data_IF_299757989898
#
_entry.id   IF_299757989898
#
_cell.length_a   1.000
_cell.length_b   1.000
_cell.length_c   1.000
_cell.angle_alpha   90.00
_cell.angle_beta   90.00
_cell.angle_gamma   90.00
#
_symmetry.space_group_name_H-M   'P 1'
#
loop_
_entity.id
_entity.type
_entity.pdbx_description
1 polymer ?
#
# COMPACT_ATOMS: atom_id res chain seq x y z
N UNK A 1 0.39 14.81 0.02
CA UNK A 1 0.76 15.89 0.92
C UNK A 1 -0.11 17.40 -0.06
N UNK A 2 0.00 18.40 0.62
CA UNK A 2 -1.27 19.14 -0.11
C UNK A 2 -0.69 20.05 -0.40
N UNK A 3 -1.09 21.01 -1.55
CA UNK A 3 -0.60 22.59 -1.98
C UNK A 3 -1.97 23.26 -1.26
N UNK A 4 -1.92 24.24 -0.69
CA UNK A 4 -2.89 25.31 -0.07
C UNK A 4 -3.69 25.69 -1.72
N UNK A 5 -5.08 24.82 -1.65
CA UNK A 5 -5.96 25.15 -2.83
C UNK A 5 -6.21 23.92 -3.70
N UNK A 6 -5.40 23.39 -4.01
CA UNK A 6 -5.18 21.59 -4.54
C UNK A 6 -6.75 21.24 -4.36
N UNK A 7 -7.41 20.50 -5.40
CA UNK A 7 -8.82 19.94 -4.98
C UNK A 7 -8.59 18.68 -4.72
N UNK A 8 -9.06 18.66 -3.08
CA UNK A 8 -9.06 17.82 -2.39
C UNK A 8 -9.56 15.97 -3.68
N UNK A 9 -9.88 16.33 -4.65
CA UNK A 9 -10.07 14.95 -5.53
C UNK A 9 -8.68 14.58 -6.14
N UNK A 10 -7.84 15.35 -6.22
CA UNK A 10 -6.24 15.00 -6.91
C UNK A 10 -5.54 14.61 -5.82
N UNK A 11 -6.23 14.54 -4.55
CA UNK A 11 -5.26 13.97 -3.36
C UNK A 11 -5.38 12.51 -3.23
N UNK A 12 -4.67 11.64 -3.27
CA UNK A 12 -4.72 10.24 -2.74
C UNK A 12 -4.00 9.72 -1.93
N UNK A 13 -4.19 8.42 -0.99
CA UNK A 13 -3.78 8.27 0.22
C UNK A 13 -3.76 6.24 0.38
N UNK A 14 -2.72 6.00 0.72
CA UNK A 14 -2.83 4.41 0.54
C UNK A 14 -1.69 3.58 1.44
N UNK A 15 -1.43 2.16 1.29
CA UNK A 15 -0.71 1.61 1.77
C UNK A 15 -0.06 0.62 0.72
N UNK A 16 1.32 -0.19 1.17
CA UNK A 16 1.98 -0.92 0.74
C UNK A 16 2.37 -1.80 1.54
N UNK A 17 2.83 -2.88 1.19
CA UNK A 17 3.39 -4.12 1.95
C UNK A 17 4.21 -5.01 0.91
N UNK A 18 5.61 -5.44 0.96
CA UNK A 18 6.10 -6.56 0.34
C UNK A 18 5.49 -7.64 0.99
N UNK A 19 4.99 -8.84 -0.13
CA UNK A 19 5.13 -9.99 -0.18
C UNK A 19 6.24 -10.57 0.82
N UNK A 20 5.48 -11.89 1.28
CA UNK A 20 6.97 -13.14 1.31
C UNK A 20 6.89 -13.90 -0.05
N UNK A 21 8.46 -14.20 -0.11
CA UNK A 21 9.07 -14.65 -1.09
C UNK A 21 7.79 -16.28 -2.25
N UNK A 22 7.62 -16.78 -0.99
CA UNK A 22 6.45 -17.80 -1.12
C UNK A 22 5.18 -17.93 -1.91
N UNK A 23 5.08 -16.29 -1.90
CA UNK A 23 3.44 -15.59 -2.81
C UNK A 23 3.73 -14.90 -3.93
N UNK A 24 5.18 -14.68 -4.57
CA UNK A 24 5.33 -14.12 -5.64
C UNK A 24 5.04 -14.63 -6.70
N UNK A 25 5.04 -15.68 -7.15
CA UNK A 25 4.29 -16.72 -8.31
C UNK A 25 2.86 -16.24 -7.67
N UNK A 26 2.57 -15.55 -8.63
CA UNK A 26 0.58 -15.85 -9.07
C UNK A 26 0.80 -15.71 -10.71
N UNK A 27 1.28 -16.35 -11.12
CA UNK A 27 1.26 -16.92 -12.91
C UNK A 27 -0.57 -17.83 -12.88
N UNK A 28 -0.50 -18.74 -11.80
CA UNK A 28 -1.96 -19.70 -11.78
C UNK A 28 -2.73 -18.81 -10.82
N UNK A 29 -2.94 -17.43 -10.75
CA UNK A 29 -4.21 -17.08 -10.03
C UNK A 29 -4.90 -16.11 -11.08
N UNK A 30 -6.19 -15.97 -10.90
CA UNK A 30 -7.13 -15.99 -11.87
C UNK A 30 -8.15 -14.32 -11.61
N UNK A 31 -8.01 -13.91 -10.62
CA UNK A 31 -8.87 -12.85 -9.95
C UNK A 31 -7.95 -12.62 -8.70
N UNK A 32 -8.22 -11.22 -8.34
CA UNK A 32 -8.35 -10.61 -7.26
C UNK A 32 -9.80 -10.42 -6.69
N UNK A 33 -9.74 -10.82 -5.62
CA UNK A 33 -10.80 -10.55 -5.02
C UNK A 33 -10.54 -9.58 -3.69
N UNK A 34 -12.00 -8.86 -3.28
CA UNK A 34 -11.77 -8.23 -1.76
C UNK A 34 -12.82 -7.84 -1.63
N UNK A 35 -13.43 -7.96 -0.07
CA UNK A 35 -14.35 -7.75 0.23
C UNK A 35 -14.22 -6.42 0.57
N UNK A 36 -15.32 -4.75 0.57
CA UNK A 36 -15.16 -3.73 0.81
C UNK A 36 -16.20 -3.20 1.16
N UNK A 37 -16.17 -2.10 2.06
CA UNK A 37 -17.56 -1.17 2.48
C UNK A 37 -17.22 0.26 2.12
N UNK A 38 -17.65 0.83 1.40
CA UNK A 38 -17.31 2.30 1.16
C UNK A 38 -18.22 2.89 -0.04
N UNK A 39 -18.75 3.70 -0.09
CA UNK A 39 -19.94 4.83 -1.13
C UNK A 39 -19.38 5.32 -2.35
N UNK A 40 -18.06 5.76 -1.72
CA UNK A 40 -17.29 6.87 -2.63
C UNK A 40 -15.90 6.88 -2.72
N UNK A 41 -15.50 7.40 -4.11
CA UNK A 41 -13.98 7.21 -4.49
C UNK A 41 -13.56 6.16 -5.13
N UNK A 42 -12.37 6.17 -5.66
CA UNK A 42 -11.86 4.97 -6.51
C UNK A 42 -10.63 4.21 -6.26
N UNK A 43 -10.57 3.34 -5.49
CA UNK A 43 -9.74 2.05 -4.99
C UNK A 43 -8.88 1.91 -6.30
N UNK A 44 -7.30 1.78 -6.25
CA UNK A 44 -6.43 0.99 -6.68
C UNK A 44 -5.90 -0.34 -6.69
N UNK A 45 -5.37 -0.95 -6.78
CA UNK A 45 -4.67 -2.45 -6.52
C UNK A 45 -3.98 -2.02 -7.42
N UNK A 46 -2.18 -1.85 -7.14
CA UNK A 46 -1.02 -2.25 -7.80
C UNK A 46 -0.73 -3.32 -7.16
N UNK A 47 0.02 -4.27 -8.41
CA UNK A 47 0.83 -5.90 -8.06
C UNK A 47 1.84 -5.63 -8.55
N UNK A 48 2.91 -5.84 -8.42
CA UNK A 48 4.28 -5.74 -8.67
C UNK A 48 5.92 -6.10 -8.18
N UNK A 49 6.43 -5.40 -8.95
CA UNK A 49 7.12 -4.60 -8.28
C UNK A 49 7.11 -3.13 -8.43
N UNK A 50 7.06 -2.57 -7.25
CA UNK A 50 6.78 -1.03 -6.47
C UNK A 50 7.94 -0.82 -5.82
N UNK A 51 8.29 0.40 -6.36
CA UNK A 51 9.21 2.04 -5.79
C UNK A 51 8.95 1.57 -4.17
N UNK A 52 9.91 1.03 -2.86
CA UNK A 52 9.49 1.90 -1.84
C UNK A 52 10.55 2.49 -1.45
N UNK A 53 10.68 3.43 -2.54
CA UNK A 53 11.23 5.20 -1.95
C UNK A 53 9.74 5.72 -1.75
N UNK A 54 9.58 6.17 -0.54
CA UNK A 54 8.17 6.94 -0.13
C UNK A 54 8.46 8.55 -0.55
N UNK A 55 10.23 8.68 -0.37
CA UNK A 55 9.86 10.47 -0.51
C UNK A 55 11.05 10.27 -1.99
N UNK A 56 9.88 10.41 -3.10
CA UNK A 56 10.59 10.20 -4.57
C UNK A 56 10.23 11.37 -4.88
N UNK A 57 11.32 12.23 -6.00
CA UNK A 57 11.67 13.26 -6.92
C UNK A 57 13.09 13.40 -7.27
N UNK A 58 13.12 15.09 -7.98
CA UNK A 58 14.29 15.68 -8.30
C UNK A 58 15.21 15.49 -7.32
N UNK A 59 16.47 14.51 -7.30
CA UNK A 59 17.26 14.04 -6.60
C UNK A 59 17.85 14.68 -5.04
N UNK A 60 16.66 15.41 -3.82
CA UNK A 60 17.01 16.33 -3.24
C UNK A 60 17.48 15.09 -2.21
N UNK A 61 18.46 15.78 -1.74
CA UNK A 61 18.99 15.51 -0.34
C UNK A 61 19.50 16.11 0.76
N UNK A 62 18.84 15.76 1.71
CA UNK A 62 19.47 16.35 3.29
C UNK A 62 20.27 15.89 4.18
N UNK A 63 20.27 16.72 5.26
CA UNK A 63 21.17 15.89 6.37
C UNK A 63 20.56 16.55 7.99
N UNK A 64 20.08 14.82 8.60
CA UNK A 64 19.40 16.09 10.10
C UNK A 64 20.50 15.24 11.01
N UNK A 65 20.25 16.09 11.97
CA UNK A 65 20.95 15.57 13.43
C UNK A 65 20.71 14.85 14.27
N UNK A 66 21.14 13.29 14.63
CA UNK A 66 19.99 12.35 15.67
C UNK A 66 21.20 12.76 16.54
N UNK A 67 21.13 12.55 17.92
CA UNK A 67 22.31 12.98 19.00
C UNK A 67 23.77 13.18 18.87
N UNK A 68 23.49 14.38 17.92
CA UNK A 68 24.77 15.11 17.60
C UNK A 68 25.29 14.45 16.31
N UNK A 69 24.95 13.33 15.72
CA UNK A 69 25.25 12.73 14.56
C UNK A 69 24.80 13.36 13.39
N UNK A 70 25.61 13.79 12.31
CA UNK A 70 25.04 13.71 11.06
C UNK A 70 24.44 12.24 10.14
N UNK A 71 23.29 12.15 9.68
CA UNK A 71 22.95 11.45 8.75
C UNK A 71 22.25 11.81 7.26
N UNK A 72 22.67 11.77 6.23
CA UNK A 72 22.10 12.03 5.11
C UNK A 72 20.55 11.01 5.07
N UNK A 73 19.87 12.08 4.60
CA UNK A 73 18.68 11.37 4.23
C UNK A 73 18.35 11.91 2.89
N UNK A 74 17.19 11.33 2.55
CA UNK A 74 16.35 11.89 0.78
C UNK A 74 16.55 11.04 -0.07
N UNK A 75 15.83 11.07 -1.63
CA UNK A 75 15.45 10.84 -2.34
C UNK A 75 16.16 9.72 -2.94
N UNK A 76 15.98 8.37 -3.72
CA UNK A 76 16.23 7.32 -3.85
C UNK A 76 17.90 7.29 -2.85
N UNK A 77 17.39 7.32 -1.46
CA UNK A 77 18.28 6.30 -0.50
C UNK A 77 17.54 6.10 0.02
N UNK A 78 17.78 4.72 0.49
CA UNK A 78 16.98 3.97 2.03
C UNK A 78 17.25 4.66 3.34
N UNK A 79 16.19 5.59 3.61
CA UNK A 79 15.59 5.95 4.47
C UNK A 79 15.28 5.07 5.69
N UNK A 80 15.84 4.81 7.01
CA UNK A 80 15.33 4.23 7.95
C UNK A 80 16.15 5.36 9.50
N UNK A 81 15.18 4.67 10.10
CA UNK A 81 15.45 4.90 11.91
C UNK A 81 16.68 4.11 12.69
N UNK A 82 16.84 3.02 11.67
CA UNK A 82 17.88 1.97 12.05
C UNK A 82 19.12 2.84 12.12
N UNK A 83 19.82 3.33 12.96
CA UNK A 83 21.23 3.99 12.40
C UNK A 83 22.21 3.04 13.19
N UNK A 84 23.62 3.26 12.46
CA UNK A 84 24.64 2.68 12.30
C UNK A 84 25.27 2.67 13.55
N UNK A 85 25.38 1.97 14.43
CA UNK A 85 25.89 1.58 15.88
C UNK A 85 27.79 1.20 15.79
N UNK A 86 27.84 1.14 16.76
CA UNK A 86 29.45 0.16 16.90
C UNK A 86 29.25 -0.97 16.20
N UNK A 87 28.82 -1.67 16.64
CA UNK A 87 28.72 -3.32 15.99
C UNK A 87 28.05 -3.29 14.50
N UNK A 88 27.43 -2.48 14.06
CA UNK A 88 26.70 -2.74 13.13
C UNK A 88 26.80 -1.29 11.86
N UNK A 89 26.84 -1.58 11.02
CA UNK A 89 27.29 -0.06 9.59
C UNK A 89 25.78 -0.09 9.40
N UNK A 90 24.72 -0.92 9.85
CA UNK A 90 22.92 -1.08 9.02
C UNK A 90 22.67 -0.70 10.54
N UNK A 91 22.94 -0.29 11.56
CA UNK A 91 22.15 -0.35 12.59
C UNK A 91 21.74 -2.14 13.06
N UNK A 92 21.14 -1.44 14.05
CA UNK A 92 20.90 -3.41 15.23
C UNK A 92 19.65 -3.50 14.91
N UNK A 93 18.35 -3.14 14.43
CA UNK A 93 17.41 -3.71 13.74
C UNK A 93 16.11 -3.14 15.12
N UNK A 94 16.85 -2.62 15.73
CA UNK A 94 15.77 -1.81 16.98
C UNK A 94 16.06 -0.56 16.95
N UNK A 95 14.57 0.15 16.96
CA UNK A 95 14.98 1.69 17.59
C UNK A 95 15.00 2.14 18.86
N UNK A 96 15.92 2.74 18.86
CA UNK A 96 15.54 3.87 20.05
C UNK A 96 15.37 4.84 20.57
N UNK A 97 15.15 5.81 21.29
CA UNK A 97 14.29 7.05 21.87
C UNK A 97 14.75 7.87 21.11
N UNK A 98 16.12 8.19 20.72
CA UNK A 98 16.86 8.79 20.19
C UNK A 98 16.67 8.60 18.29
N UNK A 99 16.09 7.80 18.35
CA UNK A 99 15.90 7.24 16.39
C UNK A 99 14.54 7.47 16.20
N UNK A 100 13.68 7.15 16.76
CA UNK A 100 12.10 7.62 17.02
C UNK A 100 12.02 8.88 16.57
N UNK A 101 12.11 9.75 15.15
CA UNK A 101 12.52 10.74 14.49
C UNK A 101 11.75 10.59 12.87
N UNK A 102 10.73 9.54 13.02
CA UNK A 102 10.52 9.54 11.42
C UNK A 102 11.24 8.83 10.48
N UNK A 103 11.24 8.16 9.33
CA UNK A 103 12.03 8.23 8.04
C UNK A 103 12.47 9.48 7.67
N UNK A 104 11.71 10.46 7.78
CA UNK A 104 12.63 12.40 7.42
C UNK A 104 13.51 12.42 7.77
N UNK A 105 13.53 11.92 9.27
CA UNK A 105 14.69 12.19 10.47
C UNK A 105 14.45 13.76 10.91
N UNK A 106 13.18 14.40 11.17
CA UNK A 106 13.14 15.92 11.68
C UNK A 106 12.28 15.62 12.85
N UNK A 107 12.75 16.23 14.02
CA UNK A 107 11.63 16.28 15.09
C UNK A 107 11.26 17.35 14.82
N UNK A 108 9.44 17.09 15.46
CA UNK A 108 8.47 18.20 15.08
C UNK A 108 9.05 19.52 16.25
N UNK A 109 10.15 19.54 16.89
CA UNK A 109 10.61 20.07 17.54
C UNK A 109 11.38 21.23 16.86
N UNK A 110 12.21 20.54 16.10
CA UNK A 110 12.90 21.04 14.95
C UNK A 110 12.67 22.38 13.97
N UNK A 111 11.49 22.82 14.93
CA UNK A 111 10.33 23.97 13.85
C UNK A 111 11.10 25.31 13.56
N UNK A 112 12.11 25.47 13.79
CA UNK A 112 12.70 26.67 14.20
C UNK A 112 13.74 26.66 12.29
N UNK A 113 13.57 25.78 11.66
CA UNK A 113 14.63 25.95 10.60
C UNK A 113 13.61 26.22 9.00
N UNK A 114 12.92 25.51 9.05
CA UNK A 114 11.95 24.89 7.73
C UNK A 114 10.58 25.62 8.22
N UNK A 115 10.19 26.91 7.72
CA UNK A 115 9.04 26.99 8.44
C UNK A 115 7.65 26.26 7.95
N UNK A 116 8.08 25.28 7.36
CA UNK A 116 7.21 24.08 7.47
C UNK A 116 7.46 23.03 7.55
N UNK A 117 7.53 22.34 8.81
CA UNK A 117 7.57 20.82 9.36
C UNK A 117 6.19 20.66 9.65
N UNK A 118 5.14 19.62 8.63
CA UNK A 118 4.41 19.66 8.97
C UNK A 118 4.41 18.33 9.98
N UNK A 119 2.96 18.33 10.71
CA UNK A 119 2.83 17.37 11.68
C UNK A 119 2.17 16.31 11.68
N UNK A 120 3.00 16.02 10.22
CA UNK A 120 1.98 14.82 9.67
C UNK A 120 2.38 13.44 9.88
N UNK A 121 3.76 12.99 10.46
CA UNK A 121 4.52 12.03 10.71
C UNK A 121 4.22 11.93 12.09
N UNK A 122 3.89 12.87 13.10
CA UNK A 122 3.49 12.51 14.01
C UNK A 122 2.47 11.39 15.07
N UNK A 123 2.94 10.67 15.87
CA UNK A 123 1.93 9.22 16.07
C UNK A 123 1.28 10.22 17.51
N UNK A 124 0.38 9.51 17.33
CA UNK A 124 -0.93 9.98 18.48
C UNK A 124 -1.86 8.59 18.42
N UNK A 125 -1.94 8.13 19.53
CA UNK A 125 -3.18 7.34 20.27
C UNK A 125 -3.55 7.49 21.76
N UNK A 126 -5.15 7.30 21.62
CA UNK A 126 -5.67 6.87 22.84
C UNK A 126 -6.75 6.23 22.67
N UNK A 127 -6.30 5.02 23.15
CA UNK A 127 -7.95 4.02 22.81
C UNK A 127 -9.03 4.19 24.06
N UNK A 128 -8.70 4.76 25.17
CA UNK A 128 -9.54 4.68 26.12
C UNK A 128 -10.91 5.72 25.98
N UNK A 129 -11.27 6.59 24.90
CA UNK A 129 -11.94 7.40 24.56
C UNK A 129 -13.26 6.88 24.10
N UNK A 130 -14.95 7.92 24.13
CA UNK A 130 -16.03 7.12 23.28
C UNK A 130 -15.87 7.79 21.95
N UNK A 131 -14.82 8.41 21.66
CA UNK A 131 -14.40 8.75 19.91
C UNK A 131 -13.15 8.18 19.97
N UNK A 132 -12.78 7.11 19.28
CA UNK A 132 -11.30 6.73 19.54
C UNK A 132 -10.76 7.31 18.19
N UNK A 133 -9.71 8.07 18.52
CA UNK A 133 -9.03 9.13 17.38
C UNK A 133 -7.90 8.21 16.50
N UNK A 134 -8.10 7.96 15.03
CA UNK A 134 -6.93 6.99 14.63
C UNK A 134 -6.21 8.33 13.92
N UNK A 135 -6.65 9.46 13.53
CA UNK A 135 -5.79 10.04 12.42
C UNK A 135 -4.20 10.28 12.70
N UNK A 136 -3.68 9.98 13.53
CA UNK A 136 -2.49 10.03 13.68
C UNK A 136 -1.65 8.74 14.00
N UNK A 137 -2.35 7.54 13.52
CA UNK A 137 -2.40 6.31 14.46
C UNK A 137 -0.98 5.53 14.14
N UNK A 138 -0.73 6.16 12.47
CA UNK A 138 0.05 5.57 11.57
C UNK A 138 1.48 6.52 12.00
N UNK A 139 1.54 7.67 12.46
CA UNK A 139 2.90 8.70 12.15
C UNK A 139 4.06 7.26 12.33
N UNK A 140 5.27 8.06 11.97
CA UNK A 140 6.52 7.58 12.08
C UNK A 140 6.91 8.25 13.53
N UNK A 141 6.95 9.61 13.98
CA UNK A 141 7.96 10.35 15.19
C UNK A 141 7.02 9.97 15.98
N UNK A 142 7.44 9.31 17.08
CA UNK A 142 7.35 9.44 18.56
C UNK A 142 6.41 8.31 18.51
N UNK A 143 6.02 7.10 17.68
CA UNK A 143 6.06 5.98 17.42
C UNK A 143 6.42 4.72 18.41
N UNK A 144 7.99 5.34 19.22
CA UNK A 144 8.38 4.02 19.77
C UNK A 144 7.56 3.00 21.03
N UNK A 145 6.90 3.58 21.68
CA UNK A 145 5.94 2.93 22.90
C UNK A 145 4.73 2.20 22.54
N UNK A 146 4.34 2.56 21.07
CA UNK A 146 3.21 1.66 20.45
C UNK A 146 3.66 0.32 20.01
N UNK A 147 2.33 -0.67 19.72
CA UNK A 147 2.77 -1.83 19.10
C UNK A 147 3.37 -1.66 17.65
N UNK A 148 4.72 -2.55 18.06
CA UNK A 148 5.50 -2.92 16.83
C UNK A 148 7.01 -1.43 16.84
N UNK A 149 6.24 0.03 17.59
CA UNK A 149 7.36 0.67 17.52
C UNK A 149 8.65 0.37 17.88
N UNK A 150 8.99 -0.59 18.60
CA UNK A 150 10.31 -1.25 18.68
C UNK A 150 11.49 -1.61 17.80
N UNK A 151 10.54 -1.83 15.85
CA UNK A 151 11.18 -1.61 14.83
C UNK A 151 11.34 -0.79 14.44
N UNK A 152 12.63 0.06 13.11
CA UNK A 152 12.62 0.91 13.07
C UNK A 152 11.71 0.92 12.12
N UNK A 153 10.73 2.38 11.76
CA UNK A 153 10.03 2.97 10.40
C UNK A 153 11.65 3.07 9.36
N UNK A 154 11.26 2.41 7.91
CA UNK A 154 11.99 2.26 7.18
C UNK A 154 11.49 1.69 5.63
N UNK A 155 12.22 2.31 4.78
CA UNK A 155 12.14 2.58 3.06
C UNK A 155 12.20 0.56 3.04
N UNK A 156 12.62 -0.03 3.48
CA UNK A 156 12.98 -1.20 3.47
C UNK A 156 11.92 -2.17 3.56
N UNK A 157 11.19 -2.32 3.29
CA UNK A 157 9.52 -2.86 3.40
C UNK A 157 9.93 -4.46 3.32
N UNK A 158 11.11 -5.20 2.72
CA UNK A 158 11.26 -6.57 2.33
C UNK A 158 12.69 -7.07 3.32
N UNK A 159 13.09 -6.14 4.02
CA UNK A 159 14.22 -6.52 4.99
C UNK A 159 15.19 -6.81 4.10
N UNK A 160 15.81 -7.07 2.84
CA UNK A 160 16.87 -6.88 1.89
C UNK A 160 18.21 -6.09 2.08
N UNK A 161 17.79 -5.33 3.09
CA UNK A 161 19.11 -3.99 2.67
C UNK A 161 19.35 -2.98 2.10
N UNK A 162 18.42 -3.13 1.02
CA UNK A 162 18.75 -2.07 -0.02
C UNK A 162 17.07 -1.80 -0.73
N UNK A 163 17.29 -0.61 -1.09
CA UNK A 163 16.31 0.48 -1.76
C UNK A 163 15.74 -0.11 -3.02
N UNK A 164 14.56 -1.01 -3.24
CA UNK A 164 14.51 -1.09 -4.13
C UNK A 164 13.59 0.03 -5.13
N UNK A 165 13.89 0.53 -5.82
CA UNK A 165 13.38 1.76 -6.58
C UNK A 165 12.30 1.22 -8.00
N UNK A 166 12.12 0.32 -8.16
CA UNK A 166 11.67 -0.44 -9.75
C UNK A 166 10.21 -0.22 -9.59
N UNK A 167 10.05 0.70 -10.46
CA UNK A 167 8.30 0.29 -10.67
C UNK A 167 8.19 -0.79 -11.89
N UNK A 168 7.63 -1.55 -11.95
CA UNK A 168 7.02 -2.62 -12.92
C UNK A 168 5.53 -3.62 -12.47
N UNK A 169 4.26 -2.68 -12.45
CA UNK A 169 3.35 -3.72 -12.08
C UNK A 169 2.26 -3.50 -12.68
N UNK A 170 1.34 -4.44 -12.64
CA UNK A 170 -0.04 -4.60 -12.77
C UNK A 170 -0.77 -3.51 -11.91
N UNK A 171 -1.59 -2.73 -12.42
CA UNK A 171 -3.07 -2.01 -12.00
C UNK A 171 -4.12 -1.82 -12.16
N UNK A 172 -5.21 -1.47 -11.26
CA UNK A 172 -6.92 -1.42 -11.65
C UNK A 172 -6.98 -0.96 -10.99
N UNK A 173 -8.36 -0.14 -11.26
CA UNK A 173 -9.08 0.59 -10.88
C UNK A 173 -10.61 0.28 -10.67
N UNK A 174 -11.15 0.64 -9.29
CA UNK A 174 -12.88 0.50 -8.96
C UNK A 174 -13.56 1.82 -8.83
N UNK A 175 -13.97 1.85 -9.09
CA UNK A 175 -14.96 2.92 -8.84
C UNK A 175 -15.94 2.37 -7.73
N UNK A 176 -16.08 2.97 -6.10
CA UNK A 176 -16.87 2.42 -5.43
C UNK A 176 -18.64 2.81 -5.45
N UNK A 177 -18.50 3.90 -6.25
CA UNK A 177 -19.95 4.08 -6.64
C UNK A 177 -21.02 3.70 -7.61
N UNK A 178 -19.96 2.57 -8.72
CA UNK A 178 -20.70 1.77 -9.24
C UNK A 178 -20.10 0.69 -8.75
N UNK A 179 -21.51 -0.42 -9.47
CA UNK A 179 -21.45 -2.37 -9.45
C UNK A 179 -20.77 -2.58 -10.44
N UNK A 180 -19.54 -2.41 -11.18
CA UNK A 180 -18.80 -2.49 -11.52
C UNK A 180 -17.66 -3.71 -10.95
N UNK A 181 -17.57 -4.86 -11.46
CA UNK A 181 -17.08 -5.94 -10.67
C UNK A 181 -17.36 -6.68 -9.28
N UNK A 182 -18.86 -6.50 -9.17
CA UNK A 182 -19.34 -6.72 -7.70
C UNK A 182 -20.17 -8.27 -8.45
N UNK A 183 -19.27 -9.38 -7.80
CA UNK A 183 -19.52 -10.51 -7.14
C UNK A 183 -20.80 -10.72 -5.91
N UNK A 184 -20.98 -10.14 -5.07
CA UNK A 184 -21.73 -10.47 -4.02
C UNK A 184 -22.20 -9.28 -3.22
N UNK A 185 -22.79 -9.49 -2.20
CA UNK A 185 -23.45 -8.68 -1.33
C UNK A 185 -23.62 -9.23 -0.06
N UNK A 186 -23.23 -8.52 1.23
CA UNK A 186 -24.05 -9.04 2.11
C UNK A 186 -25.17 -8.53 3.14
N UNK A 187 -26.33 -9.52 3.60
CA UNK A 187 -27.41 -9.03 3.80
C UNK A 187 -27.78 -9.23 5.35
N UNK A 188 -27.98 -8.38 6.00
CA UNK A 188 -28.90 -8.50 7.65
C UNK A 188 -30.31 -9.48 7.50
N UNK A 189 -30.05 -10.53 8.51
CA UNK A 189 -31.56 -11.14 8.39
C UNK A 189 -32.68 -10.78 8.35
N UNK A 190 -33.32 -9.60 8.19
CA UNK A 190 -34.36 -8.51 7.44
C UNK A 190 -33.95 -8.25 6.15
N UNK A 191 -32.83 -8.55 5.03
CA UNK A 191 -32.90 -8.56 3.86
C UNK A 191 -32.34 -7.55 3.51
N UNK A 192 -31.94 -6.22 4.66
CA UNK A 192 -31.17 -5.06 4.08
C UNK A 192 -30.04 -5.75 3.63
N UNK A 193 -29.27 -4.64 3.07
CA UNK A 193 -27.89 -4.61 2.78
C UNK A 193 -27.29 -4.13 3.80
N UNK A 194 -26.04 -5.12 3.85
CA UNK A 194 -24.96 -4.24 5.20
C UNK A 194 -23.92 -3.46 4.40
N UNK A 195 -23.65 -3.73 3.30
CA UNK A 195 -22.99 -1.94 2.77
C UNK A 195 -21.46 -3.10 2.22
N UNK A 196 -21.36 -4.54 2.52
CA UNK A 196 -20.37 -4.78 2.15
C UNK A 196 -20.18 -5.56 0.99
N UNK A 197 -19.44 -5.12 -0.02
CA UNK A 197 -19.57 -5.99 -1.44
C UNK A 197 -18.34 -6.90 -1.87
N UNK A 198 -18.68 -7.81 -2.37
CA UNK A 198 -17.58 -8.78 -3.03
C UNK A 198 -17.12 -8.27 -4.34
N UNK A 199 -15.61 -7.69 -4.41
CA UNK A 199 -15.27 -7.10 -5.61
C UNK A 199 -14.53 -8.33 -6.33
N UNK A 200 -14.73 -8.61 -7.62
CA UNK A 200 -14.10 -9.57 -8.27
C UNK A 200 -13.81 -9.47 -9.71
N UNK A 201 -12.04 -8.44 -9.61
CA UNK A 201 -11.51 -8.51 -10.60
C UNK A 201 -10.85 -9.85 -11.29
N UNK A 202 -10.98 -10.39 -12.71
CA UNK A 202 -10.44 -11.01 -13.42
C UNK A 202 -8.91 -10.51 -13.61
N UNK A 203 -7.60 -10.88 -13.35
CA UNK A 203 -6.48 -10.76 -13.47
C UNK A 203 -5.92 -10.33 -15.33
N UNK A 204 -6.54 -10.81 -16.07
CA UNK A 204 -6.65 -10.16 -17.17
C UNK A 204 -6.96 -8.87 -17.42
N UNK A 205 -8.27 -8.01 -16.55
CA UNK A 205 -8.48 -6.90 -16.81
C UNK A 205 -6.98 -5.65 -16.21
N UNK A 206 -6.49 -6.26 -15.46
CA UNK A 206 -5.14 -5.50 -15.33
C UNK A 206 -4.47 -4.66 -16.19
N UNK A 207 -3.95 -3.66 -16.28
CA UNK A 207 -2.99 -2.95 -17.04
C UNK A 207 -1.46 -2.75 -16.33
N UNK A 208 -0.63 -2.38 -17.46
CA UNK A 208 0.56 -2.47 -17.03
C UNK A 208 1.27 -0.90 -16.85
N UNK A 209 1.89 -0.92 -15.89
CA UNK A 209 2.51 0.47 -15.37
C UNK A 209 3.90 0.34 -15.16
N UNK A 210 4.55 1.40 -15.41
CA UNK A 210 6.06 1.39 -15.16
C UNK A 210 6.77 0.30 -16.72
N UNK A 211 7.69 -0.16 -16.20
CA UNK A 211 8.56 -1.09 -16.86
C UNK A 211 8.11 -2.39 -17.19
N UNK A 212 7.25 -2.11 -18.46
CA UNK A 212 6.19 -3.13 -19.04
C UNK A 212 7.40 -4.34 -19.77
N UNK A 213 8.51 -4.64 -19.26
CA UNK A 213 9.87 -5.56 -20.25
C UNK A 213 9.79 -6.42 -18.73
N UNK A 214 9.18 -6.03 -17.30
CA UNK A 214 9.95 -6.42 -16.30
C UNK A 214 8.50 -6.78 -15.53
N UNK A 215 7.52 -6.41 -15.90
CA UNK A 215 5.72 -6.70 -15.88
C UNK A 215 5.47 -7.80 -15.83
N UNK A 216 5.77 -9.20 -14.12
CA UNK A 216 4.84 -10.28 -14.85
C UNK A 216 4.40 -11.24 -13.58
N UNK A 217 3.35 -11.06 -13.94
CA UNK A 217 2.76 -12.59 -12.59
C UNK A 217 3.61 -13.50 -11.57
N UNK A 218 5.16 -13.89 -12.22
CA UNK A 218 5.72 -14.81 -11.63
C UNK A 218 6.78 -13.73 -10.38
N UNK A 219 6.54 -12.74 -10.76
CA UNK A 219 6.76 -11.80 -9.83
C UNK A 219 6.96 -10.50 -9.20
N UNK A 220 5.41 -10.86 -8.26
CA UNK A 220 4.65 -10.07 -7.31
C UNK A 220 5.34 -9.77 -6.05
N UNK A 221 6.57 -9.29 -5.90
CA UNK A 221 6.95 -8.84 -4.71
C UNK A 221 6.33 -7.93 -3.81
N UNK A 222 5.72 -6.72 -4.56
CA UNK A 222 4.79 -5.81 -3.62
C UNK A 222 3.76 -5.77 -3.82
N UNK A 223 2.48 -5.40 -3.36
CA UNK A 223 1.30 -4.97 -3.25
C UNK A 223 0.86 -3.41 -2.44
N UNK A 224 0.44 -2.63 -3.60
CA UNK A 224 -0.56 -1.33 -2.87
C UNK A 224 -1.67 -1.26 -3.16
N UNK A 225 -2.24 -0.50 -2.20
CA UNK A 225 -3.63 -0.09 -2.23
C UNK A 225 -3.47 1.39 -1.86
N UNK A 226 -4.59 1.78 -2.97
CA UNK A 226 -4.48 3.34 -2.48
C UNK A 226 -5.84 3.85 -3.02
N UNK A 227 -6.51 4.74 -2.88
CA UNK A 227 -7.56 5.52 -3.01
C UNK A 227 -7.84 6.69 -2.92
N UNK A 228 -8.17 7.61 -4.46
CA UNK A 228 -8.29 9.13 -4.64
C UNK A 228 -10.11 9.01 -5.15
N UNK A 229 -9.80 10.35 -5.55
CA UNK A 229 -11.22 11.18 -6.06
C UNK A 229 -12.15 11.15 -4.87
N UNK A 230 -11.74 11.46 -4.14
CA UNK A 230 -12.93 12.07 -2.74
C UNK A 230 -12.65 13.54 -2.68
N UNK A 231 -14.07 13.98 -2.23
CA UNK A 231 -14.36 15.48 -2.11
C UNK A 231 -14.28 15.73 -0.51
N UNK A 232 -14.54 14.83 0.40
CA UNK A 232 -15.05 14.66 1.86
C UNK A 232 -14.82 13.44 2.64
N UNK A 233 -14.27 13.45 4.33
CA UNK A 233 -14.01 12.50 4.93
C UNK A 233 -15.02 11.15 4.27
N UNK A 234 -14.11 10.43 4.28
CA UNK A 234 -14.47 8.98 3.20
C UNK A 234 -13.58 7.94 4.33
N UNK A 235 -14.60 7.22 4.60
CA UNK A 235 -14.58 5.30 5.28
C UNK A 235 -13.93 4.50 4.28
N UNK A 236 -12.87 4.08 3.87
CA UNK A 236 -12.72 2.26 3.07
C UNK A 236 -12.37 1.55 4.04
N UNK A 237 -13.44 0.26 4.23
CA UNK A 237 -13.50 -0.56 5.35
C UNK A 237 -13.23 -1.70 3.92
N UNK A 238 -11.55 -2.85 4.49
CA UNK A 238 -11.83 -3.60 3.52
C UNK A 238 -11.08 -5.04 4.65
N UNK A 239 -12.41 -6.28 5.01
CA UNK A 239 -12.18 -6.79 5.52
C UNK A 239 -11.31 -8.30 4.59
N UNK A 240 -11.16 -8.19 3.57
CA UNK A 240 -10.31 -8.95 2.82
C UNK A 240 -9.62 -8.99 1.80
N UNK A 241 -8.53 -9.05 1.27
CA UNK A 241 -7.87 -8.75 -0.38
C UNK A 241 -6.89 -9.88 -0.04
N UNK A 242 -7.61 -10.79 -1.52
CA UNK A 242 -7.46 -12.08 -1.95
C UNK A 242 -6.83 -12.24 -2.93
N UNK A 243 -5.50 -13.01 -3.80
CA UNK A 243 -5.53 -13.24 -5.14
C UNK A 243 -5.96 -15.08 -5.31
N UNK A 244 -6.50 -14.85 -5.91
CA UNK A 244 -7.13 -16.48 -6.09
C UNK A 244 -7.47 -17.16 -7.29
N UNK A 245 -6.59 -18.50 -7.03
CA UNK A 245 -6.94 -19.08 -8.90
C UNK A 245 -8.03 -20.22 -8.39
N UNK A 246 -7.83 -21.16 -9.45
CA UNK A 246 -9.04 -22.15 -9.85
C UNK A 246 -8.05 -23.51 -9.75
N UNK A 247 -8.46 -24.40 -8.79
CA UNK A 247 -7.66 -25.50 -8.55
C UNK A 247 -7.76 -26.07 -9.97
N UNK A 248 -8.54 -26.12 -10.89
CA UNK A 248 -8.56 -26.70 -11.86
C UNK A 248 -8.21 -25.79 -13.34
N UNK A 249 -7.06 -26.67 -13.66
CA UNK A 249 -6.12 -26.05 -14.40
C UNK A 249 -7.29 -26.17 -16.35
N UNK A 250 -7.02 -25.47 -16.85
CA UNK A 250 -7.75 -25.33 -18.79
C UNK A 250 -7.02 -26.12 -19.06
N UNK A 251 -7.50 -27.53 -19.40
CA UNK A 251 -6.51 -28.68 -19.85
C UNK A 251 -6.71 -27.79 -21.63
N UNK A 252 -5.28 -27.51 -22.01
CA UNK A 252 -4.73 -26.97 -23.26
C UNK A 252 -5.13 -28.31 -23.99
N UNK A 253 -6.52 -28.29 -24.68
CA UNK A 253 -6.88 -28.49 -25.62
C UNK A 253 -7.32 -27.23 -26.48
N UNK A 254 -6.65 -26.78 -27.33
CA UNK A 254 -7.04 -26.25 -28.70
C UNK A 254 -8.24 -27.01 -29.17
N UNK A 255 -9.40 -26.67 -29.26
CA UNK A 255 -10.89 -27.22 -29.63
C UNK A 255 -11.07 -26.25 -31.06
N UNK A 256 -10.19 -27.57 -32.04
CA UNK A 256 -11.30 -27.11 -33.16
C UNK A 256 -12.69 -27.49 -33.04
N UNK A 257 -13.29 -26.55 -33.04
CA UNK A 257 -14.55 -26.29 -33.41
C UNK A 257 -15.28 -27.35 -34.37
N UNK A 258 -15.79 -28.58 -33.85
CA UNK A 258 -16.28 -29.51 -34.74
C UNK A 258 -17.91 -29.08 -34.57
N UNK A 259 -18.88 -28.79 -35.69
CA UNK A 259 -19.73 -28.01 -36.08
C UNK A 259 -21.01 -29.05 -35.81
N UNK A 260 -20.89 -29.95 -34.77
CA UNK A 260 -21.71 -31.18 -34.33
C UNK A 260 -22.97 -30.73 -33.44
N UNK A 261 -22.54 -29.66 -32.44
CA UNK A 261 -22.74 -29.13 -31.21
C UNK A 261 -24.54 -28.23 -31.29
N UNK A 262 -25.14 -28.49 -32.60
CA UNK A 262 -26.77 -28.07 -32.37
C UNK A 262 -27.54 -29.32 -32.20
N UNK A 263 -27.92 -29.93 -31.12
CA UNK A 263 -29.39 -30.36 -30.35
C UNK A 263 -29.92 -29.61 -30.76
N UNK A 264 -31.55 -29.52 -31.61
CA UNK A 264 -32.75 -29.26 -31.64
C UNK A 264 -33.27 -29.63 -30.52
N UNK A 265 -33.96 -28.58 -29.69
CA UNK A 265 -35.25 -29.17 -28.63
C UNK A 265 -36.31 -29.52 -29.25
N UNK A 266 -36.49 -30.55 -28.50
CA UNK A 266 -37.83 -30.79 -29.18
C UNK A 266 -39.15 -29.94 -28.86
#
# INVERSE_FOLDING_TARGET
>A
VRDDGADPRDSWGGFMRSLSSGYYDQSESKFLEMWVRGEAGRIHVDLGLISEDLQSGPAEQWTVTIDGQEYPKGWNRLDTEDLPSATSTLGDGLVSEVEDVGIDGWLHTQRDTLDWHPSWDLWSFEPSGTNIDYTHVNGGEGNFNAEGGRYPDTEDLNNNGALDTKNAYFTISVDLSQDDYIAGRTQYNNGSYTGWKLVRVPLTEFDIAGDAGSTVWEKIKFARVWMDEVDTTTILQIATLDLVGNDWQESGETGIFSSYDREEIP
#
